data_IF_428578709070
#
_entry.id   IF_428578709070
#
_cell.length_a   1.000
_cell.length_b   1.000
_cell.length_c   1.000
_cell.angle_alpha   90.00
_cell.angle_beta   90.00
_cell.angle_gamma   90.00
#
_symmetry.space_group_name_H-M   'P 1'
#
loop_
_entity.id
_entity.type
_entity.pdbx_description
1 polymer ?
#
# COMPACT_ATOMS: atom_id res chain seq x y z
N UNK A 1 6.56 -25.13 7.21
CA UNK A 1 6.01 -24.44 6.05
C UNK A 1 6.66 -23.48 5.56
N UNK A 2 7.16 -23.10 4.34
CA UNK A 2 7.90 -21.49 4.00
C UNK A 2 6.93 -20.26 4.38
N UNK A 3 7.03 -19.14 4.24
CA UNK A 3 6.43 -17.77 3.56
C UNK A 3 7.37 -17.07 3.29
N UNK A 4 7.04 -16.34 2.12
CA UNK A 4 7.52 -15.08 1.54
C UNK A 4 6.94 -13.42 1.76
N UNK A 5 7.86 -13.23 2.32
CA UNK A 5 7.87 -11.62 2.56
C UNK A 5 8.50 -10.62 1.76
N UNK A 6 7.55 -9.96 1.05
CA UNK A 6 8.66 -8.75 0.41
C UNK A 6 7.69 -7.68 1.11
N UNK A 7 8.66 -6.63 0.99
CA UNK A 7 9.25 -5.21 1.19
C UNK A 7 9.13 -4.41 0.11
N UNK A 8 8.34 -3.63 -0.64
CA UNK A 8 8.30 -2.86 -1.22
C UNK A 8 8.40 -1.10 -0.85
N UNK A 9 9.30 -1.25 -0.21
CA UNK A 9 10.17 0.08 0.33
C UNK A 9 10.78 1.30 -0.94
N UNK A 10 10.70 2.56 -0.49
CA UNK A 10 10.90 3.28 -1.83
C UNK A 10 12.53 3.11 -2.61
N UNK A 11 13.70 2.74 -1.31
CA UNK A 11 15.00 2.65 -1.91
C UNK A 11 15.50 1.20 -2.59
N UNK A 12 14.25 0.36 -2.18
CA UNK A 12 15.10 -0.57 -2.55
C UNK A 12 13.62 -2.04 -2.32
N UNK A 13 13.32 -3.14 -2.97
CA UNK A 13 12.96 -3.93 -2.85
C UNK A 13 13.61 -4.85 -1.85
N UNK A 14 12.65 -5.80 -0.36
CA UNK A 14 13.51 -6.38 0.41
C UNK A 14 12.66 -7.68 0.10
N UNK A 15 13.05 -9.19 0.26
CA UNK A 15 12.25 -10.31 0.87
C UNK A 15 12.91 -11.19 1.83
N UNK A 16 12.35 -11.45 2.26
CA UNK A 16 12.49 -12.78 3.67
C UNK A 16 11.66 -14.07 3.22
N UNK A 17 12.57 -15.19 3.58
CA UNK A 17 11.48 -16.35 3.49
C UNK A 17 11.66 -16.38 5.28
N UNK A 18 10.62 -17.23 5.47
CA UNK A 18 10.46 -17.65 6.95
C UNK A 18 10.07 -18.82 7.09
N UNK A 19 10.51 -19.56 7.81
CA UNK A 19 9.89 -20.82 8.08
C UNK A 19 8.88 -20.74 9.26
N UNK A 20 7.85 -21.19 8.94
CA UNK A 20 6.34 -20.55 10.10
C UNK A 20 6.00 -21.44 11.27
N UNK A 21 6.87 -22.47 11.25
CA UNK A 21 6.86 -23.21 12.88
C UNK A 21 8.01 -22.56 13.70
N UNK A 22 9.25 -22.47 13.07
CA UNK A 22 10.42 -22.06 13.94
C UNK A 22 9.96 -19.92 13.68
N UNK A 23 9.51 -19.60 13.22
CA UNK A 23 9.52 -18.10 13.29
C UNK A 23 11.04 -17.68 12.43
N UNK A 24 12.03 -18.10 12.08
CA UNK A 24 13.09 -17.84 11.59
C UNK A 24 13.34 -17.46 10.09
N UNK A 25 13.71 -16.14 10.13
CA UNK A 25 14.30 -16.12 8.59
C UNK A 25 15.08 -17.29 7.96
N UNK A 26 15.19 -17.99 6.76
CA UNK A 26 15.91 -19.00 6.91
C UNK A 26 16.62 -17.93 5.74
N UNK A 27 16.31 -17.29 4.45
CA UNK A 27 16.83 -16.49 3.70
C UNK A 27 16.51 -15.06 3.43
N UNK A 28 17.32 -13.76 3.24
CA UNK A 28 16.50 -12.67 2.91
C UNK A 28 17.82 -12.19 1.64
N UNK A 29 17.01 -11.41 0.98
CA UNK A 29 17.65 -10.35 -0.24
C UNK A 29 17.16 -9.33 -0.46
N UNK A 30 17.72 -8.40 -0.71
CA UNK A 30 17.03 -6.81 -1.22
C UNK A 30 17.62 -6.59 -3.10
N UNK A 31 17.35 -6.08 -3.64
CA UNK A 31 17.43 -5.31 -4.94
C UNK A 31 17.16 -3.98 -5.12
N UNK A 32 17.37 -2.78 -5.94
CA UNK A 32 18.32 -2.74 -6.38
C UNK A 32 19.66 -2.91 -5.23
N UNK A 33 20.66 -3.15 -5.19
CA UNK A 33 22.55 -3.03 -4.30
C UNK A 33 22.53 -1.90 -4.32
N UNK A 34 22.08 -0.93 -4.64
CA UNK A 34 22.29 0.92 -4.93
C UNK A 34 20.53 1.02 -4.76
N UNK A 35 20.31 2.18 -4.08
CA UNK A 35 19.12 3.12 -3.47
C UNK A 35 18.20 3.23 -5.15
N UNK A 36 16.74 2.60 -5.45
CA UNK A 36 16.63 3.09 -6.38
C UNK A 36 16.28 4.35 -6.53
N UNK A 37 16.16 4.57 -7.93
CA UNK A 37 15.99 6.26 -8.42
C UNK A 37 14.34 6.77 -8.61
N UNK A 38 14.40 8.12 -7.58
CA UNK A 38 13.40 8.61 -7.71
C UNK A 38 13.07 9.29 -9.33
N UNK A 39 12.44 9.44 -9.73
CA UNK A 39 11.74 10.33 -11.19
C UNK A 39 11.46 11.75 -10.49
N UNK A 40 12.05 12.75 -10.56
CA UNK A 40 12.08 14.20 -10.06
C UNK A 40 12.14 15.10 -11.47
N UNK A 41 10.92 15.23 -11.66
CA UNK A 41 11.24 16.07 -13.28
C UNK A 41 10.66 17.32 -12.93
N UNK A 42 10.27 17.94 -12.00
CA UNK A 42 10.10 18.98 -11.75
C UNK A 42 10.17 19.49 -9.73
N UNK A 43 10.64 20.35 -8.75
CA UNK A 43 10.72 20.34 -7.54
C UNK A 43 9.33 20.25 -7.18
N UNK A 44 9.44 19.28 -6.02
CA UNK A 44 8.34 18.64 -5.51
C UNK A 44 7.95 17.32 -5.83
N UNK A 45 8.22 16.91 -6.73
CA UNK A 45 7.90 15.91 -7.84
C UNK A 45 8.73 14.78 -7.09
N UNK A 46 8.26 13.53 -7.10
CA UNK A 46 8.34 11.98 -6.91
C UNK A 46 7.67 11.07 -7.45
N UNK A 47 8.23 10.30 -8.46
CA UNK A 47 8.13 9.68 -9.09
C UNK A 47 9.06 8.05 -9.45
N UNK A 48 8.27 6.56 -8.67
CA UNK A 48 8.93 5.53 -9.53
C UNK A 48 7.59 5.05 -10.27
N UNK A 49 8.80 3.68 -11.51
CA UNK A 49 8.27 3.12 -12.12
C UNK A 49 7.50 1.91 -11.41
N UNK A 50 6.22 1.59 -11.74
CA UNK A 50 5.95 0.48 -11.09
C UNK A 50 6.49 -1.04 -11.24
N UNK A 51 6.61 -0.55 -13.56
CA UNK A 51 7.41 -1.58 -14.14
C UNK A 51 8.90 -2.01 -13.41
N UNK A 52 9.33 -1.10 -12.65
CA UNK A 52 10.81 -1.07 -12.05
C UNK A 52 10.77 -2.21 -10.96
N UNK A 53 9.45 -1.76 -9.86
CA UNK A 53 8.86 -2.80 -8.89
C UNK A 53 8.96 -3.92 -9.17
N UNK A 54 8.10 -4.55 -10.17
CA UNK A 54 7.97 -6.05 -10.45
C UNK A 54 9.20 -6.43 -10.44
N UNK A 55 10.19 -5.81 -11.42
CA UNK A 55 11.18 -6.44 -12.09
C UNK A 55 12.38 -6.36 -10.46
N UNK A 56 12.41 -5.34 -10.25
CA UNK A 56 12.78 -5.63 -8.40
C UNK A 56 12.75 -6.73 -7.93
N UNK A 57 11.16 -7.09 -7.74
CA UNK A 57 11.09 -7.79 -6.99
C UNK A 57 11.25 -9.52 -7.39
N UNK A 58 11.32 -9.49 -8.34
CA UNK A 58 11.73 -10.89 -9.24
C UNK A 58 13.48 -10.97 -9.04
N UNK A 59 14.37 -10.07 -9.19
CA UNK A 59 15.56 -10.09 -9.17
C UNK A 59 16.17 -10.07 -7.32
N UNK A 60 15.60 -9.57 -6.28
CA UNK A 60 15.04 -9.86 -5.06
C UNK A 60 15.12 -11.24 -4.86
N UNK A 61 13.54 -11.79 -5.23
CA UNK A 61 13.69 -13.43 -4.70
C UNK A 61 14.53 -14.37 -5.44
N UNK A 62 14.95 -14.42 -7.17
CA UNK A 62 16.28 -14.69 -7.19
C UNK A 62 17.18 -14.81 -6.72
N UNK A 63 17.49 -13.67 -5.67
CA UNK A 63 18.92 -13.84 -5.63
C UNK A 63 18.65 -14.27 -3.72
N UNK A 64 17.31 -14.49 -3.57
CA UNK A 64 17.10 -15.32 -2.44
C UNK A 64 16.78 -17.12 -2.85
N UNK A 65 16.59 -17.32 -3.68
CA UNK A 65 16.62 -18.40 -4.47
C UNK A 65 18.04 -18.92 -4.69
N UNK A 66 19.26 -18.26 -5.14
CA UNK A 66 20.25 -18.24 -5.14
C UNK A 66 21.45 -18.53 -3.82
N UNK A 67 20.67 -18.73 -2.50
CA UNK A 67 21.40 -18.73 -1.42
C UNK A 67 21.29 -20.04 -0.80
N UNK A 68 20.57 -21.27 -1.74
CA UNK A 68 20.58 -22.05 -1.52
C UNK A 68 20.53 -23.07 -0.01
N UNK A 69 19.38 -22.08 0.36
CA UNK A 69 19.43 -22.21 1.94
C UNK A 69 17.89 -22.60 2.02
N UNK A 70 16.86 -22.84 1.40
CA UNK A 70 15.47 -23.28 1.07
C UNK A 70 15.37 -24.20 -0.20
N UNK A 71 13.86 -24.92 -0.05
CA UNK A 71 13.47 -25.04 -1.22
C UNK A 71 12.59 -24.75 -1.64
N UNK A 72 12.62 -23.98 -2.79
CA UNK A 72 11.64 -22.86 -3.25
C UNK A 72 10.24 -23.02 -3.72
N UNK A 73 9.88 -24.34 -3.35
CA UNK A 73 8.87 -25.21 -3.35
C UNK A 73 8.25 -25.15 -2.19
N UNK A 74 8.64 -25.08 -1.23
CA UNK A 74 7.90 -25.08 0.01
C UNK A 74 7.61 -23.76 0.25
N UNK A 75 7.67 -22.67 -0.70
CA UNK A 75 7.25 -21.34 -0.37
C UNK A 75 5.33 -21.85 -0.40
N UNK A 76 4.39 -21.01 0.75
CA UNK A 76 3.42 -21.54 1.09
C UNK A 76 2.11 -20.76 0.82
N UNK A 77 2.65 -19.67 1.09
CA UNK A 77 1.64 -18.04 1.17
C UNK A 77 2.87 -16.85 0.63
N UNK A 78 2.15 -15.99 0.51
CA UNK A 78 3.13 -14.30 0.07
C UNK A 78 2.34 -13.68 1.06
N UNK A 79 2.96 -12.63 1.71
CA UNK A 79 3.01 -11.86 2.37
C UNK A 79 3.52 -10.10 1.92
N UNK A 80 2.66 -9.04 1.43
CA UNK A 80 3.45 -7.75 0.84
C UNK A 80 3.42 -6.49 2.00
N UNK A 81 4.16 -6.37 2.67
CA UNK A 81 4.63 -4.79 2.86
C UNK A 81 4.66 -3.54 1.56
N UNK A 82 4.47 -2.58 2.01
CA UNK A 82 5.00 -1.39 0.79
C UNK A 82 4.89 -0.33 1.52
N UNK A 83 5.80 0.88 0.70
CA UNK A 83 5.48 2.10 1.17
C UNK A 83 4.02 2.94 0.61
N UNK A 84 3.86 3.72 1.99
CA UNK A 84 2.59 4.09 2.02
C UNK A 84 2.05 4.87 0.33
N UNK A 85 0.82 5.16 0.40
CA UNK A 85 0.31 6.24 -0.06
C UNK A 85 0.87 6.54 -1.70
N UNK A 86 1.58 5.40 -2.51
CA UNK A 86 1.87 5.53 -3.41
C UNK A 86 0.43 5.39 -4.42
N UNK A 87 -0.10 6.46 -6.02
CA UNK A 87 -0.85 6.48 -6.47
C UNK A 87 0.06 5.66 -7.84
N UNK A 88 -0.81 4.05 -8.18
CA UNK A 88 -0.46 3.45 -9.31
C UNK A 88 -1.89 3.63 -10.13
N UNK A 89 -1.68 3.64 -11.14
CA UNK A 89 -2.66 3.79 -12.38
C UNK A 89 -2.90 2.75 -13.66
N UNK A 90 -3.88 1.64 -13.33
CA UNK A 90 -3.94 1.09 -15.02
C UNK A 90 -4.77 1.24 -15.55
N UNK A 91 -4.38 0.46 -17.25
CA UNK A 91 -6.13 0.34 -17.71
C UNK A 91 -6.76 -1.24 -17.69
N UNK A 92 -7.59 -1.17 -18.52
CA UNK A 92 -8.26 -2.56 -18.86
C UNK A 92 -7.47 -4.16 -18.91
N UNK A 93 -6.37 -3.45 -19.68
CA UNK A 93 -5.90 -4.33 -19.64
C UNK A 93 -4.50 -4.93 -18.13
N UNK A 94 -4.88 -4.26 -17.30
CA UNK A 94 -3.50 -4.08 -16.23
C UNK A 94 -2.61 -3.65 -16.53
N UNK A 95 -2.58 -2.64 -17.71
CA UNK A 95 -1.17 -1.70 -18.10
C UNK A 95 -0.74 -0.68 -17.12
N UNK A 96 0.37 -0.64 -16.88
CA UNK A 96 0.26 1.10 -16.23
C UNK A 96 0.74 1.96 -17.11
N UNK A 97 -0.33 2.79 -16.74
CA UNK A 97 -1.01 4.00 -17.36
C UNK A 97 0.65 5.38 -17.23
N UNK A 98 0.75 5.58 -15.98
CA UNK A 98 2.01 6.29 -15.64
C UNK A 98 2.97 5.77 -14.90
N UNK A 99 3.86 6.45 -14.49
CA UNK A 99 4.67 6.29 -13.13
C UNK A 99 3.35 6.90 -12.00
N UNK A 100 4.24 5.85 -10.79
CA UNK A 100 3.64 5.92 -9.73
C UNK A 100 3.71 7.88 -8.81
N UNK A 101 2.98 8.11 -8.60
CA UNK A 101 3.16 9.35 -7.52
C UNK A 101 3.18 8.85 -5.88
N UNK A 102 4.40 8.51 -5.76
CA UNK A 102 5.16 8.13 -4.56
C UNK A 102 4.45 9.08 -3.22
N UNK A 103 4.69 8.71 -2.03
CA UNK A 103 4.48 9.24 -0.85
C UNK A 103 4.98 10.81 -0.95
N UNK A 104 6.62 10.56 -0.69
CA UNK A 104 7.45 11.99 -0.41
C UNK A 104 6.96 13.12 -1.68
N UNK A 105 5.98 13.21 -2.82
CA UNK A 105 5.39 13.94 -3.28
C UNK A 105 4.61 15.05 -2.91
N UNK A 106 4.67 15.98 -3.33
CA UNK A 106 4.32 17.26 -2.91
C UNK A 106 2.84 18.27 -3.82
N UNK A 107 2.98 17.58 -5.55
CA UNK A 107 2.11 18.10 -6.24
C UNK A 107 0.72 18.11 -5.81
N UNK A 108 0.41 17.18 -4.90
CA UNK A 108 -1.15 17.10 -5.02
C UNK A 108 -1.75 17.70 -3.44
N UNK A 109 -0.41 18.69 -2.80
CA UNK A 109 -0.88 19.31 -1.59
C UNK A 109 -2.65 20.07 -1.49
N UNK A 110 -2.49 21.22 -3.38
CA UNK A 110 -3.17 21.94 -3.17
C UNK A 110 -4.75 21.44 -3.66
N UNK A 111 -4.49 20.08 -4.06
CA UNK A 111 -6.13 18.98 -4.50
C UNK A 111 -6.47 19.14 -3.37
N UNK A 112 -5.85 18.65 -1.91
CA UNK A 112 -6.16 18.15 -0.61
C UNK A 112 -6.47 19.10 0.22
N UNK A 113 -6.26 20.30 -0.02
CA UNK A 113 -6.37 21.90 0.87
C UNK A 113 -8.07 21.95 0.18
N UNK A 114 -7.76 22.15 -0.89
CA UNK A 114 -9.59 22.28 -1.84
C UNK A 114 -10.50 21.37 -1.33
N UNK A 115 -10.20 19.91 -1.00
CA UNK A 115 -11.46 18.89 -0.66
C UNK A 115 -11.47 19.16 0.22
N UNK A 116 -10.53 19.72 1.55
CA UNK A 116 -10.74 19.90 2.61
C UNK A 116 -11.78 20.89 2.98
N UNK A 117 -11.33 21.94 2.53
CA UNK A 117 -12.44 23.09 2.03
C UNK A 117 -13.66 22.97 1.90
N UNK A 118 -13.82 22.16 0.76
CA UNK A 118 -15.20 21.79 0.23
C UNK A 118 -16.06 20.70 1.02
N UNK A 119 -15.32 19.76 1.78
CA UNK A 119 -15.75 18.82 2.28
C UNK A 119 -16.04 19.56 3.80
N UNK A 120 -15.75 20.71 4.09
CA UNK A 120 -15.56 21.44 5.51
C UNK A 120 -14.32 20.50 6.60
N UNK A 121 -13.38 21.33 7.07
CA UNK A 121 -12.46 20.53 7.87
C UNK A 121 -12.57 19.68 9.05
N UNK A 122 -14.03 20.04 9.63
CA UNK A 122 -14.40 19.31 11.02
C UNK A 122 -15.27 17.80 10.37
N UNK A 123 -15.94 17.82 9.07
CA UNK A 123 -16.29 16.84 8.59
C UNK A 123 -14.86 15.83 8.01
N UNK A 124 -13.77 16.69 7.42
CA UNK A 124 -12.92 15.77 7.28
C UNK A 124 -11.83 15.26 8.08
N UNK A 125 -12.17 15.63 9.47
CA UNK A 125 -11.75 15.25 10.74
C UNK A 125 -12.37 14.09 11.41
N UNK A 126 -13.65 14.70 11.47
CA UNK A 126 -14.32 13.38 12.22
C UNK A 126 -14.92 12.05 11.16
N UNK A 127 -14.32 12.46 10.17
CA UNK A 127 -14.99 11.00 9.26
C UNK A 127 -13.90 10.39 8.42
N UNK A 128 -12.81 10.80 8.17
CA UNK A 128 -11.80 10.32 7.56
C UNK A 128 -10.38 10.71 8.22
N UNK A 129 -10.64 11.40 9.73
CA UNK A 129 -9.55 10.81 10.90
C UNK A 129 -8.22 11.86 10.64
N UNK A 130 -8.63 12.67 8.94
CA UNK A 130 -7.39 13.12 8.41
C UNK A 130 -7.64 14.05 7.42
N UNK A 131 -6.72 15.16 6.94
CA UNK A 131 -6.99 16.16 6.22
C UNK A 131 -6.72 15.19 4.68
N UNK A 132 -7.16 15.47 3.47
CA UNK A 132 -6.93 14.70 2.43
C UNK A 132 -5.36 15.07 2.29
N UNK A 133 -4.81 16.22 2.19
CA UNK A 133 -3.34 16.33 2.03
C UNK A 133 -2.93 15.81 1.05
N UNK A 134 -1.57 15.64 0.76
CA UNK A 134 -0.96 14.85 -0.67
C UNK A 134 -1.13 12.91 -0.72
N UNK A 135 -1.94 12.87 -0.40
CA UNK A 135 -2.63 11.47 -0.28
C UNK A 135 -2.85 10.77 -1.38
N UNK A 136 -3.34 9.72 -1.78
CA UNK A 136 -4.01 8.68 -3.04
C UNK A 136 -4.59 9.42 -3.35
N UNK A 137 -5.93 9.71 -2.93
CA UNK A 137 -6.98 10.58 -3.66
C UNK A 137 -6.38 11.46 -3.97
N UNK A 138 -6.41 12.52 -3.74
CA UNK A 138 -5.45 14.15 -3.93
C UNK A 138 -4.56 13.63 -5.33
N UNK A 139 -3.81 13.18 -5.33
CA UNK A 139 -2.78 12.95 -6.31
C UNK A 139 -3.57 12.13 -7.59
N UNK A 140 -4.83 11.64 -7.27
CA UNK A 140 -5.90 11.18 -8.24
C UNK A 140 -6.26 12.26 -9.24
N UNK A 141 -6.59 13.03 -7.92
CA UNK A 141 -7.17 14.54 -8.53
C UNK A 141 -6.40 15.23 -9.08
N UNK A 142 -5.21 15.07 -8.89
CA UNK A 142 -3.74 15.71 -9.86
C UNK A 142 -3.94 15.48 -10.96
N UNK A 143 -4.07 13.99 -11.49
CA UNK A 143 -3.88 13.33 -12.79
C UNK A 143 -5.66 13.68 -13.47
N UNK A 144 -6.07 13.62 -12.63
CA UNK A 144 -7.55 13.80 -13.34
C UNK A 144 -7.35 15.29 -13.76
N UNK A 145 -7.06 16.35 -13.41
CA UNK A 145 -6.84 17.97 -13.48
C UNK A 145 -5.97 17.95 -14.66
N UNK A 146 -4.73 17.22 -15.01
CA UNK A 146 -3.20 17.80 -15.65
C UNK A 146 -2.91 16.69 -16.32
N UNK A 147 -3.47 15.27 -16.10
CA UNK A 147 -3.74 14.39 -17.39
C UNK A 147 -4.44 13.59 -17.56
N UNK A 148 -6.03 14.19 -18.05
CA UNK A 148 -7.34 14.00 -18.46
C UNK A 148 -7.28 12.84 -19.62
N UNK A 149 -6.11 12.84 -20.18
CA UNK A 149 -6.20 11.52 -21.65
C UNK A 149 -5.74 10.16 -20.54
N UNK A 150 -5.14 10.32 -19.95
CA UNK A 150 -4.56 9.52 -18.68
C UNK A 150 -5.91 8.85 -17.86
N UNK A 151 -6.70 9.94 -17.36
CA UNK A 151 -7.61 9.39 -16.28
C UNK A 151 -8.38 8.66 -16.82
N UNK A 152 -8.58 9.03 -18.20
CA UNK A 152 -10.10 8.82 -18.75
C UNK A 152 -9.80 7.05 -19.24
N UNK A 153 -8.28 6.96 -19.64
CA UNK A 153 -8.01 5.24 -19.26
C UNK A 153 -8.00 4.93 -18.15
N UNK A 154 -8.16 4.93 -17.39
CA UNK A 154 -8.03 4.50 -15.63
C UNK A 154 -9.38 3.51 -15.85
N UNK A 155 -8.72 1.86 -15.24
CA UNK A 155 -9.97 1.13 -15.26
C UNK A 155 -9.69 0.79 -13.65
N UNK A 156 -8.54 0.90 -13.18
CA UNK A 156 -8.26 0.85 -11.50
C UNK A 156 -7.11 1.72 -10.91
N UNK A 157 -7.33 1.87 -9.46
CA UNK A 157 -5.88 2.62 -9.12
C UNK A 157 -5.79 1.72 -8.09
N UNK A 158 -4.31 1.84 -7.35
CA UNK A 158 -3.87 0.92 -6.23
C UNK A 158 -2.91 1.61 -5.65
N UNK A 159 -2.95 1.00 -4.81
CA UNK A 159 -1.41 1.34 -4.00
C UNK A 159 -0.16 0.21 -4.13
N UNK A 160 1.42 0.42 -3.92
CA UNK A 160 2.18 -0.24 -4.52
C UNK A 160 1.85 -1.65 -4.03
N UNK A 161 1.52 -2.04 -3.14
CA UNK A 161 1.42 -3.18 -2.53
C UNK A 161 0.22 -3.75 -3.22
N UNK A 162 -0.78 -3.13 -3.94
CA UNK A 162 -1.70 -3.99 -4.23
C UNK A 162 -1.49 -3.74 -5.59
N UNK A 163 -0.96 -3.15 -6.58
CA UNK A 163 -0.17 -3.45 -7.78
C UNK A 163 0.84 -4.40 -7.57
N UNK A 164 1.89 -4.74 -6.69
CA UNK A 164 2.26 -5.90 -6.55
C UNK A 164 1.45 -7.43 -6.26
N UNK A 165 0.65 -7.23 -5.75
CA UNK A 165 -0.42 -8.42 -5.87
C UNK A 165 -1.23 -8.76 -7.06
N UNK A 166 -1.23 -7.62 -7.80
CA UNK A 166 -2.16 -7.83 -9.04
C UNK A 166 -1.00 -8.76 -9.77
N UNK A 167 0.17 -7.74 -9.86
CA UNK A 167 1.22 -8.29 -11.02
C UNK A 167 1.66 -10.46 -10.26
N UNK A 168 1.37 -10.47 -9.27
CA UNK A 168 1.47 -11.96 -8.71
C UNK A 168 0.30 -12.52 -9.45
N UNK A 169 -0.91 -12.37 -8.95
CA UNK A 169 -1.87 -12.98 -9.34
C UNK A 169 -3.12 -12.68 -10.47
N UNK A 170 -2.84 -11.46 -10.70
CA UNK A 170 -4.08 -10.97 -11.86
C UNK A 170 -4.74 -10.60 -11.15
N UNK A 171 -4.99 -10.19 -10.07
CA UNK A 171 -6.31 -10.19 -9.28
C UNK A 171 -6.24 -8.66 -8.65
N UNK A 172 -7.19 -7.46 -8.99
CA UNK A 172 -7.21 -6.33 -8.23
C UNK A 172 -8.18 -5.87 -7.42
N UNK A 173 -7.77 -6.33 -6.04
CA UNK A 173 -8.60 -6.14 -4.80
C UNK A 173 -7.51 -5.26 -4.20
N UNK A 174 -8.27 -4.82 -3.00
CA UNK A 174 -7.52 -3.28 -2.05
C UNK A 174 -8.19 -3.84 -0.68
N UNK A 175 -7.69 -3.23 0.61
CA UNK A 175 -8.21 -3.57 2.04
C UNK A 175 -9.07 -2.09 2.71
N UNK A 176 -9.73 -2.31 3.69
CA UNK A 176 -10.02 -0.70 4.60
C UNK A 176 -8.92 -0.29 4.55
N UNK A 177 -7.51 -0.90 5.21
CA UNK A 177 -6.54 -0.09 5.89
C UNK A 177 -5.77 0.23 4.60
N UNK A 178 -5.98 -0.03 3.36
CA UNK A 178 -4.98 0.47 1.94
C UNK A 178 -6.10 1.52 1.62
N UNK A 179 -7.54 1.50 2.20
CA UNK A 179 -8.37 2.71 1.98
C UNK A 179 -8.26 4.00 2.56
N UNK A 180 -8.22 3.29 3.97
CA UNK A 180 -7.50 4.91 4.66
C UNK A 180 -6.15 5.26 4.46
N UNK A 181 -5.55 4.58 4.33
CA UNK A 181 -4.01 5.57 3.74
C UNK A 181 -4.59 6.06 2.64
N UNK A 182 -5.34 5.95 1.68
CA UNK A 182 -5.90 6.54 0.83
C UNK A 182 -6.42 7.70 0.59
N UNK A 183 -7.01 8.19 1.67
CA UNK A 183 -8.23 8.98 2.40
C UNK A 183 -9.47 8.47 1.27
N UNK A 184 -9.87 7.03 1.18
CA UNK A 184 -10.87 6.67 0.37
C UNK A 184 -11.93 6.19 1.51
N UNK A 185 -12.14 5.92 2.94
CA UNK A 185 -12.44 5.72 4.00
C UNK A 185 -12.93 6.62 4.93
N UNK A 186 -14.48 5.97 4.95
CA UNK A 186 -15.17 6.77 6.42
C UNK A 186 -15.35 6.52 7.15
N UNK A 187 -14.35 6.46 8.45
CA UNK A 187 -14.36 5.69 9.54
C UNK A 187 -15.81 5.81 10.54
N UNK A 188 -16.70 6.41 10.14
CA UNK A 188 -17.89 6.71 11.29
C UNK A 188 -19.05 6.07 10.54
N UNK A 189 -19.51 6.29 8.87
CA UNK A 189 -20.23 5.39 8.05
C UNK A 189 -19.81 4.10 7.88
N UNK A 190 -18.23 3.43 8.11
CA UNK A 190 -17.67 2.10 7.56
C UNK A 190 -18.26 2.28 6.37
N UNK A 191 -17.51 2.95 5.37
CA UNK A 191 -17.51 2.84 3.88
C UNK A 191 -16.78 3.65 3.08
N UNK A 192 -16.78 3.21 1.78
CA UNK A 192 -15.78 4.41 1.11
C UNK A 192 -16.60 5.91 0.89
N UNK A 193 -15.48 6.31 1.24
CA UNK A 193 -16.28 8.15 1.39
C UNK A 193 -16.71 8.84 0.27
N UNK A 194 -17.85 8.69 0.29
CA UNK A 194 -18.62 9.97 -1.23
C UNK A 194 -18.38 10.88 -1.31
N UNK A 195 -17.67 11.73 0.42
CA UNK A 195 -17.07 13.56 0.47
C UNK A 195 -16.40 13.20 -0.38
N UNK A 196 -15.32 12.33 -0.39
CA UNK A 196 -14.18 12.60 -1.13
C UNK A 196 -14.07 12.25 -2.23
N UNK A 197 -14.74 11.28 -3.13
CA UNK A 197 -15.09 10.68 -4.07
C UNK A 197 -15.86 12.35 -4.88
N UNK A 198 -17.19 12.96 -3.91
CA UNK A 198 -18.03 13.82 -4.52
C UNK A 198 -16.62 15.09 -4.93
N UNK A 199 -16.00 15.32 -3.90
CA UNK A 199 -15.25 16.89 -3.88
C UNK A 199 -14.66 16.12 -5.03
N UNK A 200 -13.59 15.55 -5.20
CA UNK A 200 -12.54 15.57 -6.21
C UNK A 200 -13.25 15.12 -7.79
N UNK A 201 -14.26 14.90 -7.60
CA UNK A 201 -15.16 13.71 -8.76
C UNK A 201 -14.87 12.49 -9.29
N UNK A 202 -14.05 11.75 -8.56
CA UNK A 202 -13.71 10.63 -8.33
C UNK A 202 -14.84 9.60 -8.98
N UNK A 203 -14.82 8.65 -9.94
CA UNK A 203 -15.84 7.76 -9.87
C UNK A 203 -15.83 6.52 -9.05
N UNK A 204 -16.56 5.64 -7.98
CA UNK A 204 -16.22 4.97 -7.19
C UNK A 204 -15.64 3.77 -7.85
N UNK A 205 -16.30 3.45 -9.30
CA UNK A 205 -16.08 2.13 -10.21
C UNK A 205 -14.16 2.27 -10.70
N UNK A 206 -13.67 3.17 -10.10
CA UNK A 206 -11.88 3.63 -10.14
C UNK A 206 -11.45 2.18 -8.87
N UNK A 207 -11.87 2.29 -8.12
CA UNK A 207 -11.59 1.52 -6.16
C UNK A 207 -11.72 0.23 -6.75
N UNK A 208 -10.81 -0.62 -6.43
CA UNK A 208 -10.91 -2.15 -6.36
C UNK A 208 -11.83 -2.43 -5.42
N UNK A 209 -11.84 -3.97 -5.59
CA UNK A 209 -12.99 -4.81 -5.05
C UNK A 209 -12.75 -4.79 -3.50
N UNK A 210 -13.00 -4.48 -2.12
CA UNK A 210 -12.45 -4.60 -1.06
C UNK A 210 -12.72 -6.08 -0.48
N UNK A 211 -11.46 -6.83 0.07
CA UNK A 211 -11.29 -7.92 0.67
C UNK A 211 -10.57 -7.71 2.46
N UNK A 212 -11.14 -8.67 3.21
CA UNK A 212 -10.20 -8.25 4.23
C UNK A 212 -8.54 -8.27 4.15
N UNK A 213 -8.02 -7.67 5.04
CA UNK A 213 -6.69 -7.61 4.99
C UNK A 213 -6.01 -9.19 5.52
N UNK A 214 -6.18 -9.61 6.34
CA UNK A 214 -6.06 -11.46 6.51
C UNK A 214 -6.94 -11.92 5.72
N UNK A 215 -6.62 -12.00 4.37
CA UNK A 215 -7.71 -12.98 3.53
C UNK A 215 -6.78 -12.94 2.02
N UNK A 216 -7.29 -14.19 1.32
CA UNK A 216 -6.66 -14.42 -0.03
C UNK A 216 -6.87 -13.08 -0.77
N UNK A 217 -6.15 -12.54 -1.53
CA UNK A 217 -5.90 -11.32 -2.70
C UNK A 217 -5.44 -12.09 -4.08
N UNK A 218 -5.84 -13.51 -4.29
CA UNK A 218 -5.47 -14.18 -5.15
C UNK A 218 -4.15 -15.36 -5.17
N UNK A 219 -4.24 -15.68 -5.96
CA UNK A 219 -3.43 -16.94 -6.02
C UNK A 219 -1.89 -16.46 -7.25
N UNK A 220 -0.76 -17.03 -7.06
CA UNK A 220 0.28 -17.06 -8.18
C UNK A 220 -0.04 -17.59 -9.81
N UNK A 221 -0.38 -16.48 -10.29
CA UNK A 221 -0.34 -17.29 -11.75
C UNK A 221 0.34 -18.21 -12.10
N UNK A 222 0.70 -19.32 -13.19
CA UNK A 222 1.25 -20.33 -13.14
C UNK A 222 2.26 -19.55 -14.42
N UNK A 223 2.33 -18.53 -14.98
CA UNK A 223 3.20 -18.00 -16.11
C UNK A 223 4.23 -17.00 -14.88
N UNK A 224 3.77 -16.68 -13.69
CA UNK A 224 4.54 -15.55 -12.63
C UNK A 224 5.01 -16.75 -11.81
N UNK A 225 4.46 -18.02 -11.60
CA UNK A 225 5.13 -18.89 -10.83
C UNK A 225 6.49 -19.60 -11.75
N UNK A 226 6.38 -20.08 -12.69
CA UNK A 226 7.43 -20.35 -13.65
C UNK A 226 9.01 -19.18 -13.28
N UNK A 227 8.15 -17.92 -13.74
CA UNK A 227 9.08 -16.88 -13.53
C UNK A 227 9.81 -16.33 -12.54
N UNK A 228 9.04 -16.42 -11.26
CA UNK A 228 9.93 -16.45 -10.17
C UNK A 228 10.33 -18.13 -9.36
N UNK A 229 10.39 -19.57 -9.61
CA UNK A 229 11.10 -20.29 -9.66
C UNK A 229 10.13 -20.96 -8.06
N UNK A 230 8.58 -20.22 -8.21
CA UNK A 230 8.34 -21.09 -6.94
C UNK A 230 6.79 -22.21 -7.51
N UNK A 231 6.05 -22.56 -6.60
CA UNK A 231 4.70 -23.67 -6.90
C UNK A 231 3.64 -22.49 -7.12
N UNK A 232 3.05 -22.64 -8.62
CA UNK A 232 2.09 -22.06 -8.83
C UNK A 232 0.57 -22.31 -7.77
N UNK A 233 -0.39 -21.17 -7.93
CA UNK A 233 -1.63 -21.03 -7.18
C UNK A 233 -1.30 -20.80 -5.41
N UNK A 234 -0.10 -20.65 -5.20
CA UNK A 234 0.38 -20.12 -3.69
C UNK A 234 -0.35 -18.72 -3.60
N UNK A 235 -0.88 -18.66 -2.43
CA UNK A 235 -1.90 -17.15 -1.97
C UNK A 235 -1.18 -16.60 -1.51
N UNK A 236 -1.36 -15.25 -2.02
CA UNK A 236 -1.29 -13.59 -1.34
C UNK A 236 -1.87 -13.43 -0.07
N UNK A 237 -1.83 -13.53 0.54
CA UNK A 237 -2.83 -13.80 1.98
C UNK A 237 -2.65 -12.18 2.81
N UNK A 238 -1.97 -11.33 2.45
CA UNK A 238 -1.54 -10.00 3.49
C UNK A 238 -0.75 -9.06 2.39
N UNK A 239 -1.60 -7.77 2.68
CA UNK A 239 -0.55 -7.02 1.98
C UNK A 239 -1.05 -5.71 3.54
N UNK A 240 -0.56 -4.72 3.53
CA UNK A 240 -0.43 -3.77 4.24
C UNK A 240 1.08 -2.31 4.23
N UNK A 241 0.70 -1.27 4.27
CA UNK A 241 1.29 -0.46 4.11
C UNK A 241 2.77 -0.79 5.62
N UNK A 242 4.07 -0.02 4.95
CA UNK A 242 4.94 -0.32 6.01
C UNK A 242 4.94 -0.04 7.40
N UNK A 243 4.42 1.00 8.00
CA UNK A 243 4.14 1.30 9.08
C UNK A 243 3.41 0.85 10.14
N UNK A 244 1.71 0.50 9.50
CA UNK A 244 1.09 -0.75 9.87
C UNK A 244 1.91 -2.15 10.25
N UNK A 245 2.31 -2.95 9.16
CA UNK A 245 3.00 -3.69 9.18
C UNK A 245 4.58 -3.53 9.84
N UNK A 246 5.06 -2.77 10.39
CA UNK A 246 5.82 -2.58 11.30
C UNK A 246 4.95 -2.40 12.96
N UNK A 247 4.36 -2.25 12.84
CA UNK A 247 3.52 -2.00 14.37
C UNK A 247 3.22 -3.86 14.29
N UNK A 248 2.28 -4.20 12.96
CA UNK A 248 2.24 -5.76 13.43
C UNK A 248 3.59 -6.68 13.79
N UNK A 249 5.09 -6.37 13.07
CA UNK A 249 5.86 -6.75 12.96
C UNK A 249 6.55 -7.12 15.01
N UNK A 250 6.47 -5.53 15.28
CA UNK A 250 6.36 -5.85 17.12
C UNK A 250 5.21 -6.19 17.93
N UNK A 251 4.37 -7.23 17.70
CA UNK A 251 3.20 -7.21 18.26
C UNK A 251 2.39 -6.04 19.18
N UNK A 252 2.58 -5.23 18.24
CA UNK A 252 1.40 -3.41 18.54
C UNK A 252 0.50 -4.18 18.15
N UNK A 253 -0.76 -4.37 18.37
CA UNK A 253 -2.07 -5.04 17.96
C UNK A 253 -3.08 -4.73 18.99
N UNK A 254 -3.01 -4.14 19.99
CA UNK A 254 -4.01 -3.82 20.91
C UNK A 254 -3.72 -2.47 21.09
N UNK A 255 -5.00 -1.88 21.35
CA UNK A 255 -5.32 -0.23 22.33
C UNK A 255 -4.09 0.34 23.14
N UNK A 256 -3.77 1.49 22.94
CA UNK A 256 -2.56 1.15 24.16
C UNK A 256 -1.29 1.18 23.88
N UNK A 257 -0.66 0.47 23.41
CA UNK A 257 0.52 -0.46 22.83
C UNK A 257 0.66 0.54 21.99
N UNK A 258 2.48 0.82 22.06
CA UNK A 258 2.81 2.23 20.85
C UNK A 258 4.54 1.31 20.60
N UNK A 259 4.40 1.72 19.22
CA UNK A 259 5.43 1.73 18.40
C UNK A 259 6.36 2.69 18.02
N UNK A 260 7.76 2.80 18.72
CA UNK A 260 8.72 3.97 18.51
C UNK A 260 9.97 3.63 17.80
N UNK A 261 9.97 4.09 16.61
CA UNK A 261 11.08 3.69 15.84
C UNK A 261 11.74 4.83 15.61
N UNK A 262 12.79 4.80 15.75
CA UNK A 262 14.20 5.95 15.72
C UNK A 262 15.39 5.80 14.76
N UNK A 263 14.05 5.68 13.64
CA UNK A 263 15.36 5.62 12.17
C UNK A 263 15.78 7.44 11.50
N UNK A 264 16.08 7.52 10.44
CA UNK A 264 16.45 8.89 9.92
C UNK A 264 15.47 9.47 9.48
N UNK A 265 13.94 8.96 9.89
CA UNK A 265 12.71 9.93 10.41
C UNK A 265 12.13 9.43 11.83
N UNK A 266 11.80 10.06 12.30
CA UNK A 266 11.12 9.22 13.83
C UNK A 266 9.31 8.79 13.86
N UNK A 267 9.42 7.82 13.64
CA UNK A 267 7.69 7.46 13.94
C UNK A 267 7.19 7.26 15.14
N UNK A 268 6.20 7.59 15.90
CA UNK A 268 5.60 7.07 16.95
C UNK A 268 4.41 6.45 16.30
N UNK A 269 3.99 5.19 16.68
CA UNK A 269 2.85 4.78 15.98
C UNK A 269 1.95 3.96 17.33
N UNK A 270 0.90 4.32 17.85
CA UNK A 270 -0.16 4.08 18.47
C UNK A 270 -1.47 3.24 18.30
N UNK A 271 -2.27 2.49 18.76
CA UNK A 271 -3.39 1.48 18.40
C UNK A 271 -4.27 2.40 19.47
N UNK A 272 -5.31 2.63 18.78
CA UNK A 272 -6.46 3.34 19.56
C UNK A 272 -7.38 2.23 19.08
N UNK A 273 -8.72 1.93 20.09
CA UNK A 273 -10.30 1.30 19.58
C UNK A 273 -11.06 2.63 19.39
N UNK A 274 -10.90 4.00 20.10
CA UNK A 274 -11.84 5.12 19.61
C UNK A 274 -11.28 5.95 18.30
N UNK A 275 -12.13 6.07 17.98
CA UNK A 275 -12.82 6.89 16.21
C UNK A 275 -12.41 8.63 17.23
N UNK A 276 -11.08 9.21 17.25
CA UNK A 276 -10.59 9.95 17.48
C UNK A 276 -10.17 11.09 16.69
N UNK A 277 -9.55 11.87 16.53
CA UNK A 277 -9.29 12.90 15.28
C UNK A 277 -8.54 13.75 16.01
N UNK A 278 -6.81 14.51 15.71
CA UNK A 278 -6.30 15.46 16.04
C UNK A 278 -7.26 16.79 15.41
N UNK A 279 -7.40 17.63 16.16
CA UNK A 279 -8.43 18.92 15.51
C UNK A 279 -6.92 19.93 15.03
N UNK A 280 -5.87 19.78 15.00
CA UNK A 280 -4.81 20.37 14.74
C UNK A 280 -4.09 19.36 13.37
N UNK A 281 -4.85 18.08 13.11
CA UNK A 281 -3.95 17.61 12.22
C UNK A 281 -2.36 16.76 11.87
N UNK A 282 -1.82 17.30 13.03
CA UNK A 282 -0.55 17.03 13.62
C UNK A 282 -0.57 15.23 13.51
N UNK A 283 -1.30 14.71 13.71
CA UNK A 283 -1.15 12.72 13.89
C UNK A 283 -2.18 12.44 12.61
N UNK A 284 -1.64 11.58 12.18
CA UNK A 284 -2.65 10.76 11.05
C UNK A 284 -2.72 9.51 11.78
N UNK A 285 -4.36 8.83 11.63
CA UNK A 285 -4.55 8.01 11.80
C UNK A 285 -5.60 7.59 10.78
N UNK A 286 -4.93 5.80 10.45
CA UNK A 286 -5.15 5.05 9.88
C UNK A 286 -6.02 3.45 10.37
N UNK A 287 -6.74 2.84 9.41
CA UNK A 287 -6.86 1.61 9.72
C UNK A 287 -6.09 0.73 10.15
N UNK A 288 -5.71 -0.03 11.31
CA UNK A 288 -4.61 -0.48 11.57
C UNK A 288 -4.77 -2.25 11.07
N UNK A 289 -3.92 -2.63 10.82
CA UNK A 289 -3.51 -4.42 9.91
C UNK A 289 -4.74 -5.02 10.52
N UNK A 290 -5.50 -4.76 12.08
CA UNK A 290 -6.47 -5.99 12.22
C UNK A 290 -7.95 -4.98 12.48
N UNK A 291 -7.66 -4.19 11.93
CA UNK A 291 -9.13 -3.46 11.74
C UNK A 291 -10.27 -4.34 11.24
N UNK A 292 -11.86 -3.86 12.04
CA UNK A 292 -12.64 -4.62 12.12
C UNK A 292 -13.67 -3.50 11.97
N UNK A 293 -15.07 -3.27 11.53
CA UNK A 293 -15.89 -2.65 11.65
C UNK A 293 -16.69 -2.52 12.68
N UNK A 294 -16.69 -4.03 13.91
CA UNK A 294 -16.90 -4.17 14.77
C UNK A 294 -16.08 -4.10 15.73
N UNK A 295 -14.66 -4.24 15.61
CA UNK A 295 -13.48 -3.83 16.38
C UNK A 295 -12.27 -3.04 15.70
N UNK A 296 -12.55 -1.67 15.56
CA UNK A 296 -11.97 -0.71 15.46
C UNK A 296 -10.92 -0.71 16.12
N UNK A 297 -9.63 -1.23 15.48
CA UNK A 297 -8.10 -0.73 15.42
C UNK A 297 -7.20 0.30 14.76
N UNK A 298 -7.10 1.67 15.20
CA UNK A 298 -6.70 2.52 14.24
C UNK A 298 -5.27 2.86 14.80
#
# INVERSE_FOLDING_TARGET
MLLLGIDLGTSSIKVSVVDAESQLCVASAQFPDTEADIISLQHGWAEQSPAGWWDFTRKAIQKAHASKKYDPSKIAAIGISYQMHGLVCVDKNQEVLRNSIIWCDSRAVPYGERALKKIGEEKSLAHLLNSPGNFTASKLAWVKANEPEIYKQIDKIMLPGDFLAMKLTGKITTSISALSEGIFWDFKDDKISTDVLSAFGIDQALIPEVHDLFSSHGEVTSAVADELGITPGIPVTYKAGDQPNNALSLNVLQPGEIAATAGTSGVVYGVTDKVSYDKLSRVNSFAHVNYQPDEKRI
#
